data_IF_480016490266
#
_entry.id   IF_480016490266
#
_cell.length_a   1.000
_cell.length_b   1.000
_cell.length_c   1.000
_cell.angle_alpha   90.00
_cell.angle_beta   90.00
_cell.angle_gamma   90.00
#
_symmetry.space_group_name_H-M   'P 1'
#
loop_
_entity.id
_entity.type
_entity.pdbx_description
1 polymer ?
#
# COMPACT_ATOMS: atom_id res chain seq x y z
N UNK A 1 -0.01 13.78 28.07
CA UNK A 1 -0.33 13.59 27.02
C UNK A 1 0.72 12.10 26.41
N UNK A 2 0.11 10.53 26.37
CA UNK A 2 1.28 9.91 25.61
C UNK A 2 1.06 10.29 24.31
N UNK A 3 2.09 10.32 24.25
CA UNK A 3 2.51 10.44 22.36
C UNK A 3 2.36 8.84 22.30
N UNK A 4 1.73 8.42 20.87
CA UNK A 4 1.83 7.05 20.28
C UNK A 4 3.18 6.95 19.55
N UNK A 5 3.88 6.32 19.77
CA UNK A 5 4.61 5.56 19.45
C UNK A 5 4.92 4.28 17.95
N UNK A 6 5.50 4.88 17.14
CA UNK A 6 5.36 3.78 16.16
C UNK A 6 6.93 3.34 15.33
N UNK A 7 6.95 2.22 14.84
CA UNK A 7 7.71 1.76 14.21
C UNK A 7 7.58 1.36 12.28
N UNK A 8 7.60 2.14 11.50
CA UNK A 8 7.81 1.59 10.24
C UNK A 8 8.86 0.65 9.52
N UNK A 9 8.84 -0.68 9.47
CA UNK A 9 9.37 -1.43 9.05
C UNK A 9 8.38 -2.66 8.05
N UNK A 10 9.58 -3.22 7.64
CA UNK A 10 9.25 -4.88 6.64
C UNK A 10 8.18 -5.66 7.30
N UNK A 11 7.33 -5.92 6.75
CA UNK A 11 6.76 -7.01 7.21
C UNK A 11 7.18 -8.75 7.48
N UNK A 12 7.26 -9.05 8.82
CA UNK A 12 7.78 -10.25 9.53
C UNK A 12 6.57 -11.41 9.46
N UNK A 13 7.15 -12.73 9.71
CA UNK A 13 6.60 -13.91 9.76
C UNK A 13 5.63 -13.58 10.78
N UNK A 14 5.64 -12.49 12.16
CA UNK A 14 4.90 -12.71 13.69
C UNK A 14 3.31 -12.17 12.93
N UNK A 15 3.78 -11.11 11.65
CA UNK A 15 2.94 -10.09 11.41
C UNK A 15 1.16 -10.58 10.67
N UNK A 16 1.29 -12.03 10.58
CA UNK A 16 0.62 -12.36 9.11
C UNK A 16 -0.83 -11.98 9.72
N UNK A 17 -1.57 -12.43 10.79
CA UNK A 17 -2.22 -12.39 11.63
C UNK A 17 -3.02 -10.85 11.61
N UNK A 18 -2.02 -10.11 12.24
CA UNK A 18 -2.46 -8.63 12.05
C UNK A 18 -2.65 -7.98 10.90
N UNK A 19 -1.84 -8.83 9.73
CA UNK A 19 -1.94 -8.03 8.34
C UNK A 19 -3.24 -8.49 7.56
N UNK A 20 -3.75 -9.67 7.88
CA UNK A 20 -4.78 -10.08 7.42
C UNK A 20 -6.31 -9.16 8.40
N UNK A 21 -5.73 -9.09 9.57
CA UNK A 21 -7.25 -7.94 10.15
C UNK A 21 -7.11 -6.61 9.29
N UNK A 22 -6.00 -6.22 9.23
CA UNK A 22 -5.78 -4.92 8.61
C UNK A 22 -6.74 -5.00 7.09
N UNK A 23 -6.13 -5.86 6.24
CA UNK A 23 -6.94 -5.98 4.98
C UNK A 23 -8.21 -6.26 4.53
N UNK A 24 -8.75 -7.09 5.79
CA UNK A 24 -10.18 -6.93 6.12
C UNK A 24 -10.51 -5.22 6.12
N UNK A 25 -10.12 -5.03 6.66
CA UNK A 25 -10.91 -3.45 7.07
C UNK A 25 -10.70 -2.43 5.76
N UNK A 26 -9.57 -2.76 4.99
CA UNK A 26 -9.38 -2.14 3.78
C UNK A 26 -10.40 -2.55 2.39
N UNK A 27 -10.21 -3.48 2.67
CA UNK A 27 -10.94 -4.58 1.18
C UNK A 27 -11.98 -5.39 1.79
N UNK A 28 -13.07 -4.65 1.72
CA UNK A 28 -14.34 -5.70 2.82
C UNK A 28 -15.02 -6.95 2.38
N UNK A 29 -14.73 -6.25 1.26
CA UNK A 29 -15.84 -6.97 -0.21
C UNK A 29 -14.89 -8.29 -0.17
N UNK A 30 -13.70 -8.74 -0.42
CA UNK A 30 -13.12 -10.15 -0.35
C UNK A 30 -13.32 -10.26 0.70
N UNK A 31 -13.04 -12.39 0.67
CA UNK A 31 -13.43 -13.00 1.53
C UNK A 31 -11.82 -13.64 2.45
N UNK A 32 -11.96 -13.99 3.61
CA UNK A 32 -10.96 -14.39 4.26
C UNK A 32 -9.95 -14.87 3.15
N UNK A 33 -10.70 -16.34 2.53
CA UNK A 33 -9.43 -16.66 2.03
C UNK A 33 -8.76 -16.63 0.79
N UNK A 34 -9.87 -15.22 -0.09
CA UNK A 34 -9.24 -14.74 -1.48
C UNK A 34 -7.90 -13.68 -0.75
N UNK A 35 -8.06 -13.12 0.41
CA UNK A 35 -6.75 -12.57 1.51
C UNK A 35 -5.93 -13.37 1.16
N UNK A 36 -5.81 -14.48 2.24
CA UNK A 36 -5.00 -15.26 2.15
C UNK A 36 -4.28 -15.90 1.24
N UNK A 37 -4.62 -16.16 0.10
CA UNK A 37 -4.02 -16.52 -1.17
C UNK A 37 -3.38 -15.47 -2.06
N UNK A 38 -3.83 -14.05 -1.85
CA UNK A 38 -3.00 -12.73 -2.13
C UNK A 38 -2.14 -12.59 -1.30
N UNK A 39 -1.99 -12.70 -0.09
CA UNK A 39 -0.97 -12.62 0.74
C UNK A 39 0.13 -13.71 0.78
N UNK A 40 -0.39 -15.06 0.32
CA UNK A 40 1.01 -15.90 0.01
C UNK A 40 1.53 -15.62 -1.41
N UNK A 41 1.07 -15.02 -2.57
CA UNK A 41 1.44 -14.43 -3.41
C UNK A 41 2.66 -13.23 -3.33
N UNK A 42 2.28 -12.46 -2.74
CA UNK A 42 3.03 -11.41 -2.17
C UNK A 42 4.29 -12.09 -1.68
N UNK A 43 4.21 -12.62 -0.39
CA UNK A 43 5.18 -13.43 0.17
C UNK A 43 6.44 -14.34 -0.58
N UNK A 44 5.59 -14.61 -1.82
CA UNK A 44 6.29 -15.76 -2.73
C UNK A 44 7.15 -14.86 -3.54
N UNK A 45 6.65 -13.47 -4.17
CA UNK A 45 7.03 -12.67 -5.04
C UNK A 45 7.77 -11.27 -4.20
N UNK A 46 8.74 -11.85 -3.22
CA UNK A 46 9.47 -10.72 -2.81
C UNK A 46 9.98 -9.92 -3.33
N UNK A 47 11.23 -10.48 -4.84
CA UNK A 47 11.68 -9.47 -5.41
C UNK A 47 10.93 -8.40 -6.02
N UNK A 48 9.40 -8.73 -6.45
CA UNK A 48 8.77 -7.64 -6.91
C UNK A 48 7.78 -6.85 -6.23
N UNK A 49 7.66 -7.55 -4.84
CA UNK A 49 6.84 -7.28 -4.11
C UNK A 49 6.89 -6.85 -2.81
N UNK A 50 6.82 -5.89 -1.88
CA UNK A 50 7.14 -5.27 -0.80
C UNK A 50 5.99 -5.09 0.15
N UNK A 51 6.09 -5.29 1.32
CA UNK A 51 4.70 -4.71 2.15
C UNK A 51 5.65 -4.10 3.89
N UNK A 52 5.22 -2.37 3.97
CA UNK A 52 5.79 -1.99 4.94
C UNK A 52 4.33 -2.16 6.14
N UNK A 53 5.12 -2.56 6.97
CA UNK A 53 3.75 -2.12 8.31
C UNK A 53 4.20 -1.10 9.43
N UNK A 54 2.80 -0.25 10.10
CA UNK A 54 3.31 0.18 11.36
C UNK A 54 3.20 -0.15 12.38
N UNK A 55 4.43 -0.20 13.24
CA UNK A 55 4.36 -1.37 14.17
C UNK A 55 4.30 -0.78 15.38
N UNK A 56 2.74 -1.02 16.25
CA UNK A 56 2.83 0.03 17.54
C UNK A 56 4.06 -0.95 18.96
N UNK A 57 4.20 -1.93 18.97
CA UNK A 57 5.47 -2.66 19.87
C UNK A 57 4.85 -3.15 20.63
N UNK A 58 3.75 -4.14 20.84
CA UNK A 58 3.05 -4.46 21.37
C UNK A 58 2.41 -5.88 20.50
N UNK A 59 2.56 -6.11 19.33
CA UNK A 59 2.56 -7.09 18.27
C UNK A 59 1.02 -6.56 17.53
N UNK A 60 0.68 -5.59 17.77
CA UNK A 60 -0.17 -5.15 17.13
C UNK A 60 0.33 -3.71 16.10
N UNK A 61 -0.80 -3.49 15.34
CA UNK A 61 -0.36 -3.33 13.78
C UNK A 61 -1.24 -2.10 13.66
N UNK A 62 -1.19 -0.62 13.75
CA UNK A 62 -2.09 0.36 13.28
C UNK A 62 -1.91 0.49 11.76
N UNK A 63 -0.83 0.13 10.66
CA UNK A 63 -1.67 0.23 9.38
C UNK A 63 -0.52 -1.03 8.27
N UNK A 64 -0.50 -0.31 7.61
CA UNK A 64 0.16 -1.27 6.27
C UNK A 64 0.32 -0.68 4.68
N UNK A 65 1.36 -0.85 4.23
CA UNK A 65 1.18 -0.27 2.68
C UNK A 65 2.05 -1.89 1.86
N UNK A 66 1.03 -1.77 1.10
CA UNK A 66 1.67 -3.00 -0.31
C UNK A 66 2.33 -2.26 -1.35
N UNK A 67 3.37 -2.44 -1.61
CA UNK A 67 4.26 -1.96 -2.91
C UNK A 67 4.52 -2.61 -3.81
N UNK A 68 4.81 -3.00 -5.00
CA UNK A 68 5.13 -3.48 -6.08
C UNK A 68 5.92 -2.97 -7.24
N UNK A 69 6.81 -3.78 -8.02
CA UNK A 69 7.72 -3.18 -9.16
C UNK A 69 6.90 -3.66 -10.21
N UNK A 70 6.09 -2.55 -11.29
CA UNK A 70 5.24 -2.74 -12.48
C UNK A 70 6.09 -2.78 -13.80
N UNK A 71 6.28 -3.62 -14.49
CA UNK A 71 7.10 -3.09 -15.58
C UNK A 71 6.71 -2.05 -16.44
N UNK A 72 5.54 -1.81 -16.54
CA UNK A 72 4.48 -0.68 -17.20
C UNK A 72 3.35 -0.14 -16.21
N UNK A 73 3.48 1.32 -16.21
CA UNK A 73 2.38 1.99 -15.57
C UNK A 73 2.16 2.99 -16.55
N UNK A 74 0.79 2.97 -16.87
CA UNK A 74 0.00 4.16 -17.77
C UNK A 74 1.01 5.59 -17.12
N UNK A 75 1.15 6.71 -17.99
CA UNK A 75 1.43 8.06 -17.46
C UNK A 75 3.30 8.02 -17.01
N UNK A 76 3.47 6.86 -16.91
CA UNK A 76 4.76 7.05 -16.57
C UNK A 76 5.86 6.88 -17.68
N UNK A 77 7.39 7.39 -17.47
CA UNK A 77 8.34 7.25 -18.94
C UNK A 77 8.85 5.99 -18.89
N UNK A 78 9.30 4.91 -17.57
CA UNK A 78 10.70 4.45 -16.89
C UNK A 78 9.41 3.18 -17.15
N UNK A 79 10.00 1.92 -17.03
CA UNK A 79 9.83 0.54 -17.18
C UNK A 79 10.54 0.56 -15.94
N UNK A 80 9.98 -0.40 -14.92
CA UNK A 80 9.92 -1.14 -13.40
C UNK A 80 9.64 0.27 -12.79
N UNK A 81 8.05 0.65 -12.45
CA UNK A 81 8.12 1.80 -11.75
C UNK A 81 7.36 1.03 -10.65
N UNK A 82 7.68 1.81 -9.66
CA UNK A 82 7.40 1.45 -8.07
C UNK A 82 5.72 2.07 -8.26
N UNK A 83 4.96 0.70 -7.11
CA UNK A 83 3.34 0.89 -7.22
C UNK A 83 2.93 0.99 -5.84
N UNK A 84 1.79 1.87 -5.77
CA UNK A 84 1.55 1.95 -4.33
C UNK A 84 0.17 1.01 -4.67
N UNK A 85 0.03 -0.31 -4.29
CA UNK A 85 -0.93 -1.49 -4.35
C UNK A 85 -2.29 -0.93 -3.39
N UNK A 86 -1.76 -1.12 -2.18
CA UNK A 86 -2.76 -0.78 -1.12
C UNK A 86 -1.83 -0.49 -0.02
N UNK A 87 -3.01 0.77 0.80
CA UNK A 87 -2.22 2.05 1.82
C UNK A 87 -3.58 1.92 2.67
N UNK A 88 -3.24 1.95 4.25
CA UNK A 88 -4.46 1.69 5.24
C UNK A 88 -3.54 2.14 6.41
N UNK A 89 -4.08 3.08 7.18
CA UNK A 89 -4.01 3.01 8.83
C UNK A 89 -5.23 3.26 9.21
N UNK A 90 -5.38 2.55 10.68
CA UNK A 90 -6.34 2.68 11.12
C UNK A 90 -6.93 3.95 11.52
N UNK A 91 -8.51 4.10 11.66
CA UNK A 91 -9.24 5.35 11.81
C UNK A 91 -8.41 6.32 13.19
N UNK A 92 -8.32 5.48 13.98
CA UNK A 92 -7.73 5.73 15.35
C UNK A 92 -6.68 6.13 15.14
N UNK A 93 -5.99 5.71 14.54
CA UNK A 93 -4.04 6.18 14.30
C UNK A 93 -3.71 6.86 13.33
N UNK A 94 -4.73 7.59 12.48
CA UNK A 94 -4.20 8.79 11.16
C UNK A 94 -4.53 9.84 11.91
N UNK A 95 -3.81 11.06 11.23
CA UNK A 95 -2.94 12.00 11.76
C UNK A 95 -2.27 11.87 12.45
N UNK A 96 -1.33 10.85 12.87
CA UNK A 96 0.05 11.23 13.45
C UNK A 96 1.14 10.89 12.68
N UNK A 97 1.36 10.84 11.53
CA UNK A 97 2.08 10.61 10.42
C UNK A 97 2.34 9.35 9.92
N UNK A 98 1.66 8.28 10.47
CA UNK A 98 1.93 7.19 10.02
C UNK A 98 1.89 6.78 8.43
N UNK A 99 0.97 7.11 7.95
CA UNK A 99 0.45 7.09 6.64
C UNK A 99 1.60 7.49 5.20
N UNK A 100 1.72 8.73 5.89
CA UNK A 100 3.15 9.40 5.11
C UNK A 100 4.69 8.59 5.52
N UNK A 101 4.74 7.99 6.57
CA UNK A 101 5.77 7.15 6.50
C UNK A 101 5.72 6.05 6.11
N UNK A 102 4.79 4.97 6.09
CA UNK A 102 4.69 3.97 5.00
C UNK A 102 4.97 4.34 3.94
N UNK A 103 4.12 5.69 3.11
CA UNK A 103 4.62 5.76 1.51
C UNK A 103 6.26 5.95 1.59
N UNK A 104 6.50 7.08 2.41
CA UNK A 104 8.40 7.14 2.24
C UNK A 104 9.20 5.98 1.80
N UNK A 105 8.76 5.01 3.47
CA UNK A 105 9.38 3.55 3.17
C UNK A 105 8.94 3.02 1.88
N UNK A 106 8.08 3.33 1.36
CA UNK A 106 8.12 2.14 -0.09
C UNK A 106 8.43 2.90 -0.46
N UNK A 107 8.82 3.69 -1.36
CA UNK A 107 9.73 4.31 -2.08
C UNK A 107 11.48 4.75 -1.84
N UNK A 108 11.55 4.28 -0.75
CA UNK A 108 13.13 4.17 -0.24
C UNK A 108 13.21 2.75 -0.78
N UNK A 109 12.33 1.51 -0.74
CA UNK A 109 12.77 0.40 -0.79
C UNK A 109 12.51 0.54 -2.89
N UNK A 110 11.25 1.31 -2.91
CA UNK A 110 11.57 1.72 -4.48
C UNK A 110 13.05 1.84 -5.60
N UNK A 111 13.45 3.08 -4.76
CA UNK A 111 14.73 3.30 -5.12
C UNK A 111 15.17 2.60 -4.89
N UNK A 112 15.79 1.40 -4.15
CA UNK A 112 16.48 0.58 -4.37
C UNK A 112 16.84 -0.24 -4.95
N UNK A 113 15.36 -0.89 -5.54
CA UNK A 113 15.66 -1.68 -6.79
C UNK A 113 15.48 -0.57 -8.25
N UNK A 114 15.93 0.31 -7.97
CA UNK A 114 16.45 1.27 -8.98
C UNK A 114 15.07 2.01 -9.94
N UNK A 115 14.31 1.88 -9.29
CA UNK A 115 12.94 2.69 -9.25
C UNK A 115 13.16 4.43 -9.57
N UNK A 116 13.13 5.35 -10.80
CA UNK A 116 13.04 6.57 -10.92
C UNK A 116 11.30 7.71 -10.53
N UNK A 117 10.40 6.23 -10.82
CA UNK A 117 9.34 6.68 -10.64
C UNK A 117 8.31 5.95 -9.99
N UNK A 118 7.63 6.24 -9.20
CA UNK A 118 6.04 6.05 -8.50
C UNK A 118 5.02 6.34 -8.57
N UNK A 119 3.92 5.41 -8.83
CA UNK A 119 2.79 5.78 -9.06
C UNK A 119 1.61 5.17 -8.37
N UNK A 120 0.59 5.13 -7.95
CA UNK A 120 -0.32 4.99 -7.24
C UNK A 120 -1.83 5.38 -7.97
N UNK A 121 -3.02 4.54 -7.68
CA UNK A 121 -4.46 4.84 -7.91
C UNK A 121 -5.16 5.08 -6.83
N UNK A 122 -6.22 5.91 -6.95
CA UNK A 122 -7.24 5.83 -6.32
C UNK A 122 -8.93 6.25 -6.90
N UNK A 123 -9.78 5.59 -6.28
CA UNK A 123 -11.08 6.15 -6.86
C UNK A 123 -11.52 7.23 -7.12
N UNK A 124 -12.16 7.53 -8.17
CA UNK A 124 -12.50 8.91 -8.65
C UNK A 124 -13.28 9.69 -7.40
N UNK A 125 -13.79 9.26 -6.55
CA UNK A 125 -14.58 9.67 -5.58
C UNK A 125 -13.96 9.80 -4.57
N UNK A 126 -13.07 8.93 -4.31
CA UNK A 126 -12.32 8.86 -2.57
C UNK A 126 -11.11 10.41 -2.75
N UNK A 127 -11.79 11.61 -2.57
CA UNK A 127 -11.30 12.92 -1.63
C UNK A 127 -10.00 12.54 -1.13
N UNK A 128 -10.95 11.61 0.23
CA UNK A 128 -9.51 11.91 1.18
C UNK A 128 -8.00 11.13 0.38
N UNK A 129 -7.98 10.13 -0.13
CA UNK A 129 -7.13 9.43 -1.12
C UNK A 129 -6.35 10.64 -1.50
N UNK A 130 -7.22 11.20 -2.63
CA UNK A 130 -6.39 12.09 -3.08
C UNK A 130 -6.16 13.18 -2.97
N UNK A 131 -6.32 13.59 -1.92
CA UNK A 131 -5.50 14.69 -0.77
C UNK A 131 -4.46 14.17 -0.05
N UNK A 132 -4.13 12.96 0.34
CA UNK A 132 -3.75 11.92 0.66
C UNK A 132 -2.20 11.97 0.30
N UNK A 133 -2.22 11.83 -1.46
CA UNK A 133 -1.35 11.46 -2.17
C UNK A 133 -0.91 12.79 -2.23
N UNK A 134 -1.75 13.75 -2.71
CA UNK A 134 -1.01 15.17 -3.09
C UNK A 134 -0.24 15.78 -1.83
N UNK A 135 -0.59 15.52 -0.82
CA UNK A 135 0.35 15.97 0.44
C UNK A 135 1.66 15.13 0.26
N UNK A 136 1.87 14.31 -0.27
CA UNK A 136 3.31 13.18 -0.44
C UNK A 136 4.20 13.59 -1.88
N UNK A 137 3.20 14.36 -2.85
CA UNK A 137 4.01 14.82 -3.88
C UNK A 137 3.46 14.01 -5.67
N UNK A 138 2.02 13.03 -4.93
CA UNK A 138 1.76 12.50 -6.06
C UNK A 138 1.21 13.76 -6.84
N UNK A 139 0.81 13.48 -7.81
CA UNK A 139 0.16 14.35 -8.86
C UNK A 139 -0.95 13.37 -9.97
N UNK A 140 -2.30 14.21 -9.83
CA UNK A 140 -3.08 13.23 -11.00
C UNK A 140 -2.92 13.43 -12.06
N UNK A 141 -2.37 11.98 -12.78
CA UNK A 141 -1.91 11.85 -14.28
C UNK A 141 -3.14 11.89 -15.20
N UNK A 142 -4.08 11.32 -14.88
CA UNK A 142 -5.35 10.43 -15.65
C UNK A 142 -6.22 10.19 -15.21
N UNK A 143 -7.47 10.12 -15.69
CA UNK A 143 -8.79 9.01 -15.07
C UNK A 143 -9.19 8.21 -16.08
N UNK A 144 -9.16 7.18 -15.53
CA UNK A 144 -9.82 5.67 -16.05
C UNK A 144 -11.11 5.26 -16.00
N UNK A 145 -11.80 4.56 -17.20
CA UNK A 145 -13.14 3.97 -16.99
C UNK A 145 -12.78 2.65 -17.20
N UNK A 146 -13.16 1.48 -16.50
CA UNK A 146 -12.95 0.09 -16.47
C UNK A 146 -14.19 -0.44 -17.58
N UNK A 147 -14.00 -0.89 -18.07
CA UNK A 147 -14.87 -1.39 -19.31
C UNK A 147 -14.84 -3.11 -19.26
N UNK A 148 -15.68 -4.06 -18.84
CA UNK A 148 -15.67 -5.11 -18.97
C UNK A 148 -17.13 -5.63 -19.82
N UNK A 149 -16.90 -6.92 -20.47
CA UNK A 149 -17.68 -7.88 -21.51
C UNK A 149 -17.52 -9.12 -20.94
N UNK A 150 -18.41 -10.13 -20.72
CA UNK A 150 -18.64 -11.48 -20.19
C UNK A 150 -18.46 -11.97 -22.47
N UNK A 151 -17.70 -13.35 -22.44
CA UNK A 151 -17.69 -14.13 -23.09
C UNK A 151 -18.34 -15.18 -23.07
N UNK A 152 -19.01 -15.31 -24.01
CA UNK A 152 -20.08 -16.91 -24.27
C UNK A 152 -19.58 -17.61 -25.45
#
# INVERSE_FOLDING_TARGET
MTETNFTIRPLAEGDLAEWLRLRLLLWDESTEDDHMAEMVDIIENSDAQFVAVADLGDGRLAGFLEASIRSHVEDCDTENVGYLEGWFVEESYRQLGMGGSLVNFAEDWARQKGCTEMASDAEVDNVVSQQAHSRLGYSETSRLVHLKKELV
#
